data_IF_901098747485
#
_entry.id   IF_901098747485
#
_cell.length_a   1.000
_cell.length_b   1.000
_cell.length_c   1.000
_cell.angle_alpha   90.00
_cell.angle_beta   90.00
_cell.angle_gamma   90.00
#
_symmetry.space_group_name_H-M   'P 1'
#
loop_
_entity.id
_entity.type
_entity.pdbx_description
1 polymer ?
#
# COMPACT_ATOMS: atom_id res chain seq x y z
N UNK A 1 24.09 9.66 -11.17
CA UNK A 1 22.75 9.03 -11.05
C UNK A 1 22.79 7.31 -10.93
N UNK A 2 22.92 6.48 -9.59
CA UNK A 2 23.10 5.38 -9.28
C UNK A 2 21.97 4.05 -9.69
N UNK A 3 22.31 3.32 -11.17
CA UNK A 3 21.66 2.42 -11.82
C UNK A 3 20.69 1.96 -11.38
N UNK A 4 21.45 1.25 -9.65
CA UNK A 4 20.69 0.32 -8.64
C UNK A 4 19.08 0.96 -7.97
N UNK A 5 19.45 2.41 -8.02
CA UNK A 5 18.53 3.02 -7.05
C UNK A 5 17.20 2.82 -7.99
N UNK A 6 17.35 3.32 -9.14
CA UNK A 6 16.20 3.35 -10.16
C UNK A 6 15.94 2.48 -10.67
N UNK A 7 16.62 1.05 -10.68
CA UNK A 7 15.73 -0.24 -10.50
C UNK A 7 14.89 -0.63 -9.14
N UNK A 8 15.75 -0.66 -8.55
CA UNK A 8 15.08 -0.24 -6.91
C UNK A 8 13.74 0.77 -6.82
N UNK A 9 13.66 1.79 -6.97
CA UNK A 9 12.11 2.24 -7.31
C UNK A 9 10.99 1.70 -7.80
N UNK A 10 11.53 1.04 -9.29
CA UNK A 10 10.44 0.71 -10.08
C UNK A 10 10.07 -1.08 -9.17
N UNK A 11 10.98 -1.26 -8.38
CA UNK A 11 10.37 -2.77 -8.06
C UNK A 11 9.39 -2.39 -6.91
N UNK A 12 9.91 -1.51 -6.06
CA UNK A 12 8.99 -1.00 -5.18
C UNK A 12 7.54 -0.69 -5.69
N UNK A 13 7.49 0.21 -6.90
CA UNK A 13 6.62 0.37 -7.40
C UNK A 13 5.31 -0.74 -8.09
N UNK A 14 6.10 -1.69 -8.60
CA UNK A 14 5.83 -2.93 -8.92
C UNK A 14 4.90 -3.94 -8.46
N UNK A 15 5.77 -3.81 -6.83
CA UNK A 15 5.33 -4.83 -5.84
C UNK A 15 3.81 -4.34 -5.66
N UNK A 16 3.74 -2.87 -5.22
CA UNK A 16 2.56 -2.17 -4.53
C UNK A 16 1.56 -2.43 -5.48
N UNK A 17 1.68 -2.00 -6.50
CA UNK A 17 0.24 -1.91 -7.81
C UNK A 17 0.04 -3.17 -8.01
N UNK A 18 1.09 -4.29 -8.02
CA UNK A 18 0.59 -6.19 -7.79
C UNK A 18 -0.27 -5.76 -6.70
N UNK A 19 0.05 -5.30 -5.34
CA UNK A 19 -0.54 -5.52 -4.16
C UNK A 19 -2.13 -5.21 -4.45
N UNK A 20 -2.15 -4.07 -5.08
CA UNK A 20 -3.61 -3.02 -4.84
C UNK A 20 -4.46 -4.19 -6.00
N UNK A 21 -4.25 -4.85 -6.81
CA UNK A 21 -4.45 -5.51 -7.77
C UNK A 21 -5.11 -6.63 -7.90
N UNK A 22 -4.42 -7.38 -6.85
CA UNK A 22 -4.99 -8.17 -5.83
C UNK A 22 -5.78 -8.33 -4.89
N UNK A 23 -5.91 -7.33 -4.13
CA UNK A 23 -6.84 -6.82 -3.24
C UNK A 23 -7.94 -6.31 -3.35
N UNK A 24 -8.05 -5.65 -5.10
CA UNK A 24 -9.14 -5.34 -5.59
C UNK A 24 -9.72 -6.76 -5.97
N UNK A 25 -9.07 -7.69 -7.02
CA UNK A 25 -9.64 -8.74 -7.68
C UNK A 25 -10.16 -9.77 -6.06
N UNK A 26 -9.75 -9.51 -5.19
CA UNK A 26 -10.14 -10.39 -4.26
C UNK A 26 -10.93 -9.47 -3.23
N UNK A 27 -11.80 -8.45 -3.23
CA UNK A 27 -12.56 -7.67 -2.49
C UNK A 27 -11.94 -7.36 -1.53
N UNK A 28 -10.90 -7.45 -1.49
CA UNK A 28 -10.01 -6.70 0.27
C UNK A 28 -9.76 -5.13 -0.11
N UNK A 29 -8.97 -5.31 1.31
CA UNK A 29 -8.50 -3.59 1.25
C UNK A 29 -6.89 -4.14 0.88
N UNK A 30 -5.80 -2.87 0.74
CA UNK A 30 -4.48 -2.85 1.24
C UNK A 30 -3.64 -2.14 2.15
N UNK A 31 -3.10 -1.86 3.12
CA UNK A 31 -2.53 -1.00 3.83
C UNK A 31 -1.38 -0.54 3.73
N UNK A 32 -1.14 0.73 3.69
CA UNK A 32 -0.06 1.26 3.52
C UNK A 32 0.37 2.61 3.76
N UNK A 33 1.93 3.12 4.01
CA UNK A 33 2.31 3.75 4.76
C UNK A 33 2.35 5.26 4.01
N UNK A 34 1.86 6.46 4.27
CA UNK A 34 1.72 7.65 3.15
C UNK A 34 2.88 8.62 3.16
N UNK A 35 2.96 9.39 2.02
CA UNK A 35 4.32 10.13 2.39
C UNK A 35 4.59 10.91 3.57
N UNK A 36 3.68 11.26 3.90
CA UNK A 36 3.60 12.25 5.16
C UNK A 36 3.06 11.32 6.57
N UNK A 37 3.80 9.93 6.44
CA UNK A 37 3.78 9.00 7.89
C UNK A 37 2.60 8.19 7.90
N UNK A 38 1.18 8.69 7.52
CA UNK A 38 0.62 7.96 8.44
C UNK A 38 -0.11 6.35 7.70
N UNK A 39 -0.98 5.48 8.35
CA UNK A 39 -1.43 4.32 7.62
C UNK A 39 -2.38 4.57 7.12
N UNK A 40 -2.89 3.86 5.98
CA UNK A 40 -4.10 4.27 5.34
C UNK A 40 -4.28 2.54 4.76
N UNK A 41 -5.89 2.35 5.08
CA UNK A 41 -6.53 1.54 4.13
C UNK A 41 -6.90 1.68 3.05
N UNK A 42 -6.50 1.26 2.00
CA UNK A 42 -7.17 1.38 0.67
C UNK A 42 -8.25 0.20 0.16
N UNK A 43 -9.45 0.44 0.26
CA UNK A 43 -10.45 -0.74 -0.09
C UNK A 43 -10.52 -0.78 -1.98
N UNK A 44 -11.12 -1.82 -2.17
CA UNK A 44 -11.18 -2.41 -3.59
C UNK A 44 -12.08 -1.26 -4.79
N UNK A 45 -12.86 -0.66 -4.22
CA UNK A 45 -13.96 0.19 -4.07
C UNK A 45 -13.25 2.14 -4.66
N UNK A 46 -12.35 2.10 -4.18
CA UNK A 46 -11.23 3.04 -3.75
C UNK A 46 -11.55 4.10 -2.63
N UNK A 47 -12.23 3.73 -2.24
CA UNK A 47 -12.54 4.13 -0.60
C UNK A 47 -11.08 4.39 0.33
N UNK A 48 -10.70 4.85 0.75
CA UNK A 48 -9.00 5.34 1.77
C UNK A 48 -9.69 6.07 3.25
N UNK A 49 -9.55 4.64 4.01
CA UNK A 49 -9.36 5.14 5.56
C UNK A 49 -8.23 5.50 5.98
N UNK A 50 -8.19 6.58 6.84
CA UNK A 50 -6.76 6.39 7.66
C UNK A 50 -7.18 5.40 8.93
N UNK A 51 -5.88 5.21 9.43
CA UNK A 51 -5.34 4.10 10.52
C UNK A 51 -4.98 4.76 11.72
N UNK A 52 -5.51 4.57 12.47
CA UNK A 52 -4.45 5.05 14.30
C UNK A 52 -4.05 3.74 14.07
N UNK A 53 -2.82 3.49 14.61
CA UNK A 53 -1.42 2.89 14.83
C UNK A 53 -2.56 1.93 15.97
N UNK A 54 -3.11 2.49 17.02
CA UNK A 54 -3.76 1.46 18.35
C UNK A 54 -4.60 0.32 17.50
N UNK A 55 -5.62 1.14 16.61
CA UNK A 55 -6.32 0.34 15.85
C UNK A 55 -6.12 -0.95 14.80
N UNK A 56 -4.36 -0.96 14.58
CA UNK A 56 -3.72 -2.64 14.43
C UNK A 56 -3.79 -3.25 15.01
N UNK A 57 -4.89 -3.84 16.12
CA UNK A 57 -4.71 -4.90 17.14
C UNK A 57 -4.37 -5.93 16.00
N UNK A 58 -3.52 -7.11 16.48
CA UNK A 58 -2.88 -8.16 15.73
C UNK A 58 -3.60 -8.91 16.20
N UNK A 59 -4.42 -9.85 15.62
CA UNK A 59 -5.45 -11.32 15.63
C UNK A 59 -4.39 -12.28 15.92
#
# INVERSE_FOLDING_TARGET
MNRRIQDLSKFIKLTGDRAKLDAKANGTYIVYKTNDGQFVREYSNGEIERINEQDLEHE
#
